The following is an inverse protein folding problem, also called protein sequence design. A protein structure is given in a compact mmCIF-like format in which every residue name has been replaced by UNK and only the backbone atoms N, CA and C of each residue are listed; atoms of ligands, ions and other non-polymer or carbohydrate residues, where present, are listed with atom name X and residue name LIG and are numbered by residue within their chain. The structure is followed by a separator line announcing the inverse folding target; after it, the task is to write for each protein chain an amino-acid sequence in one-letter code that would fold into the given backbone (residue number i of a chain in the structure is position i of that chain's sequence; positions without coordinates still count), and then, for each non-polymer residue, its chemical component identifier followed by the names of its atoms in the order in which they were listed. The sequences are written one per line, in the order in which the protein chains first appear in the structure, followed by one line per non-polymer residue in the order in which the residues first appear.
data_IF_397442865567
#
_entry.id   IF_397442865567
#
_cell.length_a   1.000
_cell.length_b   1.000
_cell.length_c   1.000
_cell.angle_alpha   90.00
_cell.angle_beta   90.00
_cell.angle_gamma   90.00
#
_symmetry.space_group_name_H-M   'P 1'
#
loop_
_entity.id
_entity.type
_entity.pdbx_description
1 polymer ?
#
# COMPACT_ATOMS: atom_id res chain seq x y z
N UNK A 1 37.13 11.16 47.46
CA UNK A 1 36.47 11.87 46.34
C UNK A 1 36.33 11.50 44.85
N UNK A 2 37.79 11.07 44.20
CA UNK A 2 37.26 10.54 43.05
C UNK A 2 36.77 9.37 43.08
N UNK A 3 37.05 8.21 43.63
CA UNK A 3 36.53 6.98 43.67
C UNK A 3 35.09 6.77 43.95
N UNK A 4 34.56 7.60 44.42
CA UNK A 4 33.27 7.62 44.74
C UNK A 4 32.64 8.15 42.98
N UNK A 5 32.95 9.64 42.74
CA UNK A 5 32.71 9.59 41.69
C UNK A 5 32.56 8.71 40.25
N UNK A 6 34.09 7.96 40.11
CA UNK A 6 33.82 7.13 39.38
C UNK A 6 32.64 5.76 39.11
N UNK A 7 32.62 4.84 40.91
CA UNK A 7 31.42 4.24 40.99
C UNK A 7 30.31 5.54 40.73
N UNK A 8 29.96 6.36 41.00
CA UNK A 8 28.32 6.61 40.86
C UNK A 8 28.19 6.89 38.96
N UNK A 9 29.66 7.12 38.29
CA UNK A 9 29.49 7.47 37.05
C UNK A 9 29.36 6.07 36.27
N UNK A 10 29.88 5.11 36.64
CA UNK A 10 29.86 3.49 36.46
C UNK A 10 28.29 3.27 36.36
N UNK A 11 27.82 3.37 37.69
CA UNK A 11 26.38 3.05 37.83
C UNK A 11 24.98 3.26 37.69
N UNK A 12 25.61 4.94 36.86
CA UNK A 12 24.12 5.64 36.38
C UNK A 12 24.56 5.03 35.06
N UNK A 13 25.69 4.50 34.04
CA UNK A 13 25.52 4.05 32.62
C UNK A 13 25.01 2.85 32.77
N UNK A 14 25.50 1.62 33.85
CA UNK A 14 24.52 0.63 33.82
C UNK A 14 23.06 0.64 33.75
N UNK A 15 22.47 1.57 34.57
CA UNK A 15 21.22 2.00 34.18
C UNK A 15 20.71 2.46 32.44
N UNK A 16 21.30 2.90 31.90
CA UNK A 16 20.60 2.91 30.87
C UNK A 16 20.98 1.99 29.63
N UNK A 17 20.94 0.82 29.71
CA UNK A 17 21.58 -0.56 28.91
C UNK A 17 20.15 -1.13 28.94
N UNK A 18 19.47 -0.90 30.31
CA UNK A 18 18.27 -2.03 30.23
C UNK A 18 16.58 -1.07 29.75
N UNK A 19 16.82 -0.17 29.32
CA UNK A 19 15.85 0.75 28.81
C UNK A 19 15.23 0.03 27.74
N UNK A 20 16.09 -0.86 26.88
CA UNK A 20 15.06 -0.93 25.57
C UNK A 20 14.21 -1.75 25.01
N UNK A 21 13.66 -2.50 26.51
CA UNK A 21 12.36 -3.46 26.72
C UNK A 21 10.98 -2.66 26.85
N UNK A 22 11.59 -1.48 27.26
CA UNK A 22 10.37 -0.29 28.40
C UNK A 22 9.48 0.02 27.09
N UNK A 23 10.08 0.12 26.10
CA UNK A 23 9.43 1.23 24.74
C UNK A 23 8.52 0.14 23.61
N UNK A 24 8.43 -1.05 24.32
CA UNK A 24 7.54 -2.07 23.17
C UNK A 24 6.09 -1.60 23.46
N UNK A 25 5.30 -0.77 22.95
CA UNK A 25 4.29 -0.09 22.81
C UNK A 25 3.22 -1.11 22.08
N UNK A 26 2.81 -2.12 23.37
CA UNK A 26 1.42 -2.91 23.24
C UNK A 26 0.59 -2.11 22.85
N UNK A 27 0.34 -1.95 21.67
CA UNK A 27 -1.30 -1.28 21.43
C UNK A 27 -2.70 -1.97 21.33
N UNK A 28 -2.98 -1.85 22.57
CA UNK A 28 -4.05 -2.64 23.08
C UNK A 28 -5.32 -2.23 22.23
N UNK A 29 -5.36 -1.15 22.26
CA UNK A 29 -6.71 -0.61 20.74
C UNK A 29 -6.54 0.23 20.00
N UNK A 30 -5.08 -0.42 19.29
CA UNK A 30 -4.86 0.02 17.45
C UNK A 30 -5.19 -0.88 16.77
N UNK A 31 -5.78 -0.60 15.81
CA UNK A 31 -5.98 -1.23 14.59
C UNK A 31 -4.60 -1.19 14.11
N UNK A 32 -3.57 -2.36 13.84
CA UNK A 32 -2.81 -2.70 13.26
C UNK A 32 -2.79 -3.49 12.09
N UNK A 33 -2.06 -3.13 10.73
CA UNK A 33 -2.21 -4.00 9.79
C UNK A 33 -2.28 -6.11 10.21
N UNK A 34 -1.41 -5.85 10.83
CA UNK A 34 -0.91 -7.25 11.40
C UNK A 34 -1.97 -8.16 12.20
N UNK A 35 -3.04 -7.36 12.91
CA UNK A 35 -4.47 -7.82 13.44
C UNK A 35 -5.78 -7.43 12.41
N UNK A 36 -5.68 -6.70 11.79
CA UNK A 36 -6.70 -6.16 10.93
C UNK A 36 -7.26 -7.47 10.47
N UNK A 37 -6.29 -8.36 9.41
CA UNK A 37 -7.34 -9.09 8.47
C UNK A 37 -7.26 -10.28 9.40
N UNK A 38 -7.13 -10.52 10.41
CA UNK A 38 -7.20 -11.76 11.50
C UNK A 38 -8.81 -12.25 11.51
N UNK A 39 -9.52 -11.30 11.75
CA UNK A 39 -11.02 -11.06 11.95
C UNK A 39 -11.67 -11.26 10.78
N UNK A 40 -13.33 -12.44 10.68
CA UNK A 40 -14.02 -12.04 9.84
C UNK A 40 -14.70 -10.88 9.43
N UNK A 41 -14.85 -9.66 10.41
CA UNK A 41 -15.10 -8.34 10.20
C UNK A 41 -13.90 -7.73 9.62
N UNK A 42 -12.94 -7.64 10.21
CA UNK A 42 -11.43 -7.31 9.62
C UNK A 42 -11.55 -7.18 7.84
N UNK A 43 -11.19 -8.53 7.51
CA UNK A 43 -11.13 -9.25 6.28
C UNK A 43 -12.43 -8.94 5.40
N UNK A 44 -13.56 -8.86 6.09
CA UNK A 44 -14.71 -8.29 4.93
C UNK A 44 -14.53 -6.98 4.85
N UNK A 45 -13.77 -5.70 6.01
CA UNK A 45 -13.95 -4.77 6.03
C UNK A 45 -12.77 -3.98 4.51
N UNK A 46 -11.38 -5.37 4.79
CA UNK A 46 -10.15 -5.26 4.02
C UNK A 46 -10.90 -5.37 2.28
N UNK A 47 -11.70 -6.05 1.76
CA UNK A 47 -12.58 -6.82 0.82
C UNK A 47 -13.24 -5.66 0.12
N UNK A 48 -13.99 -5.04 1.14
CA UNK A 48 -15.17 -4.08 1.35
C UNK A 48 -13.75 -2.45 0.59
N UNK A 49 -12.64 -2.32 1.17
CA UNK A 49 -11.67 -1.37 0.78
C UNK A 49 -11.08 -1.55 -0.22
N UNK A 50 -10.90 -2.39 -0.84
CA UNK A 50 -10.04 -2.87 -2.28
C UNK A 50 -11.38 -2.12 -3.23
N UNK A 51 -12.47 -2.68 -3.19
CA UNK A 51 -13.47 -2.02 -4.14
C UNK A 51 -13.79 -0.28 -4.12
N UNK A 52 -13.71 -0.32 -2.41
CA UNK A 52 -13.24 1.74 -2.21
C UNK A 52 -12.21 2.24 -2.93
N UNK A 53 -10.77 1.61 -3.10
CA UNK A 53 -9.93 1.96 -3.79
C UNK A 53 -9.74 2.18 -5.57
N UNK A 54 -10.67 0.71 -6.22
CA UNK A 54 -11.13 0.78 -7.49
C UNK A 54 -12.19 1.73 -7.52
N UNK A 55 -12.91 2.22 -6.14
CA UNK A 55 -13.28 3.00 -7.28
C UNK A 55 -13.02 4.56 -7.10
N UNK A 56 -12.29 4.94 -5.83
CA UNK A 56 -11.12 6.03 -6.39
C UNK A 56 -10.37 6.13 -7.97
N UNK A 57 -10.00 5.12 -7.87
CA UNK A 57 -9.34 5.30 -9.63
C UNK A 57 -9.88 5.74 -10.40
N UNK A 58 -11.30 5.36 -10.76
CA UNK A 58 -12.05 5.56 -12.07
C UNK A 58 -13.05 6.98 -11.66
N UNK A 59 -12.92 7.89 -10.21
CA UNK A 59 -13.52 8.68 -9.91
C UNK A 59 -12.46 10.00 -10.06
N UNK A 60 -11.51 9.60 -9.87
CA UNK A 60 -9.84 11.04 -9.91
C UNK A 60 -9.61 10.79 -11.83
N UNK A 61 -9.44 12.29 -11.57
CA UNK A 61 -9.18 12.72 -13.27
C UNK A 61 -8.00 12.18 -14.40
N UNK A 62 -6.79 12.05 -13.38
CA UNK A 62 -5.84 11.21 -13.94
C UNK A 62 -6.28 10.15 -14.69
N UNK A 63 -7.04 9.37 -14.48
CA UNK A 63 -7.03 8.25 -15.35
C UNK A 63 -7.30 8.77 -16.80
N UNK A 64 -8.77 9.89 -16.84
CA UNK A 64 -9.45 10.36 -17.81
C UNK A 64 -8.15 11.22 -18.60
N UNK A 65 -7.37 12.11 -18.41
CA UNK A 65 -5.90 12.52 -18.41
C UNK A 65 -5.13 11.85 -19.53
N UNK A 66 -4.95 10.74 -18.46
CA UNK A 66 -4.10 9.74 -18.96
C UNK A 66 -4.60 8.37 -20.25
N UNK A 67 -5.90 8.61 -20.16
CA UNK A 67 -6.57 7.75 -21.16
C UNK A 67 -6.84 8.72 -22.76
N UNK A 68 -7.89 9.18 -21.84
CA UNK A 68 -8.69 10.51 -23.50
C UNK A 68 -7.70 11.82 -23.34
N UNK A 69 -6.97 12.16 -22.57
CA UNK A 69 -5.68 13.71 -22.82
C UNK A 69 -5.26 13.38 -24.15
N UNK A 70 -4.60 12.06 -24.40
CA UNK A 70 -3.59 11.93 -25.69
C UNK A 70 -4.48 11.56 -26.42
N UNK A 71 -5.58 11.78 -26.90
CA UNK A 71 -6.85 11.86 -27.99
C UNK A 71 -6.99 12.93 -28.78
N UNK A 72 -7.81 12.70 -29.46
CA UNK A 72 -8.49 14.12 -30.39
C UNK A 72 -9.81 14.64 -30.49
N UNK A 73 -10.46 14.40 -29.41
CA UNK A 73 -11.90 14.15 -28.91
C UNK A 73 -11.72 15.25 -27.40
N UNK A 74 -10.29 15.44 -26.83
CA UNK A 74 -10.15 16.10 -25.66
C UNK A 74 -9.76 17.49 -25.79
N UNK A 75 -9.72 18.27 -25.40
CA UNK A 75 -8.99 19.39 -25.20
C UNK A 75 -9.26 19.76 -23.49
N UNK A 76 -8.05 20.22 -23.25
CA UNK A 76 -7.60 19.76 -21.52
C UNK A 76 -8.17 21.67 -20.96
N UNK A 77 -8.94 21.40 -19.86
CA UNK A 77 -8.52 22.62 -19.27
C UNK A 77 -6.93 23.28 -18.67
N UNK A 78 -7.01 24.40 -18.38
CA UNK A 78 -5.40 25.35 -18.01
C UNK A 78 -5.39 24.45 -17.41
N UNK A 79 -3.56 24.20 -17.53
CA UNK A 79 -2.95 23.48 -16.23
C UNK A 79 -2.57 21.96 -16.96
N UNK A 80 -3.58 21.28 -17.80
CA UNK A 80 -3.38 20.29 -18.44
C UNK A 80 -3.32 20.30 -20.46
N UNK A 81 -2.23 20.77 -20.35
CA UNK A 81 -1.92 21.48 -21.88
C UNK A 81 -0.90 20.20 -22.21
N UNK A 82 -0.32 19.91 -21.72
CA UNK A 82 0.68 18.62 -21.64
C UNK A 82 -0.21 17.14 -21.92
N UNK A 83 -1.03 17.19 -21.80
CA UNK A 83 -1.78 15.85 -22.05
C UNK A 83 -1.85 15.98 -23.68
N UNK A 84 -2.99 16.78 -24.11
CA UNK A 84 -3.11 16.86 -25.54
C UNK A 84 -2.26 17.47 -26.80
N UNK A 85 -0.94 18.31 -26.02
CA UNK A 85 -0.24 18.63 -27.05
C UNK A 85 0.67 17.66 -26.68
N UNK A 86 0.74 16.73 -26.05
CA UNK A 86 1.87 15.28 -26.23
C UNK A 86 3.46 15.90 -25.61
N UNK A 87 3.44 16.94 -25.00
CA UNK A 87 4.86 16.98 -23.90
C UNK A 87 4.88 16.38 -22.69
N UNK A 88 3.64 15.26 -22.20
CA UNK A 88 3.97 15.00 -20.61
C UNK A 88 5.18 14.31 -21.01
N UNK A 89 5.51 14.32 -19.71
CA UNK A 89 6.71 13.35 -19.28
C UNK A 89 6.65 13.06 -17.92
N UNK A 90 7.43 12.29 -17.29
CA UNK A 90 7.60 10.94 -16.08
C UNK A 90 7.94 12.11 -14.53
N UNK A 91 7.92 13.32 -14.88
CA UNK A 91 7.49 14.45 -13.65
C UNK A 91 6.08 14.92 -13.68
N UNK A 92 5.73 14.75 -14.59
CA UNK A 92 3.53 15.07 -14.10
C UNK A 92 3.50 14.43 -13.10
N UNK A 93 2.34 15.38 -12.39
CA UNK A 93 1.98 15.00 -11.29
C UNK A 93 0.82 14.16 -11.19
N UNK A 94 0.08 14.07 -12.63
CA UNK A 94 -1.23 12.97 -12.63
C UNK A 94 -0.46 11.60 -12.65
N UNK A 95 1.04 11.50 -13.73
CA UNK A 95 1.12 10.29 -13.68
C UNK A 95 2.08 9.81 -12.42
N UNK A 96 2.28 10.39 -11.79
CA UNK A 96 3.02 10.03 -10.56
C UNK A 96 2.15 9.30 -9.25
N UNK A 97 0.56 10.27 -9.52
CA UNK A 97 -0.16 9.94 -8.67
C UNK A 97 -1.54 9.00 -9.23
N UNK A 98 -1.14 8.67 -10.18
CA UNK A 98 -1.51 7.56 -10.90
C UNK A 98 -0.77 6.29 -10.28
N UNK A 99 0.27 5.84 -10.70
CA UNK A 99 1.24 4.97 -10.35
C UNK A 99 1.05 4.93 -8.86
N UNK A 100 1.50 5.60 -8.20
CA UNK A 100 1.28 5.48 -6.69
C UNK A 100 0.49 4.81 -6.25
N UNK A 101 -1.02 5.26 -6.70
CA UNK A 101 -2.23 4.95 -6.15
C UNK A 101 -2.65 3.53 -6.71
N UNK A 102 -2.39 3.11 -7.39
CA UNK A 102 -2.13 1.96 -8.27
C UNK A 102 -1.48 0.85 -7.50
N UNK A 103 -0.26 1.16 -7.06
CA UNK A 103 0.64 0.53 -6.10
C UNK A 103 0.42 0.59 -4.79
N UNK A 104 0.05 1.06 -4.09
CA UNK A 104 -0.65 1.17 -3.09
C UNK A 104 -1.79 0.23 -3.07
N UNK A 105 -2.77 0.51 -3.65
CA UNK A 105 -3.49 -0.60 -4.13
C UNK A 105 -3.13 -2.30 -4.11
N UNK A 106 -2.03 -1.94 -5.14
CA UNK A 106 -1.41 -3.80 -5.25
C UNK A 106 -1.26 -4.14 -3.93
N UNK A 107 -0.52 -2.88 -3.08
CA UNK A 107 -0.61 -3.77 -2.00
C UNK A 107 -1.44 -3.96 -0.92
N UNK A 108 -2.31 -3.39 -1.10
CA UNK A 108 -3.59 -3.39 0.27
C UNK A 108 -3.99 -5.44 -0.63
N UNK A 109 -4.36 -5.28 -1.72
CA UNK A 109 -4.71 -6.52 -2.11
C UNK A 109 -3.94 -7.56 -1.80
N UNK A 110 -2.77 -7.33 -1.73
CA UNK A 110 -1.35 -8.62 -1.61
C UNK A 110 -1.59 -9.01 -0.12
N UNK A 111 -2.03 -7.79 0.71
CA UNK A 111 -2.07 -7.48 2.64
C UNK A 111 -3.53 -8.67 3.11
N UNK A 112 -4.38 -8.76 1.82
CA UNK A 112 -5.60 -9.31 2.12
C UNK A 112 -5.54 -10.57 1.59
N UNK A 113 -5.28 -11.14 0.42
CA UNK A 113 -4.89 -11.94 -0.09
C UNK A 113 -3.78 -13.27 1.02
N UNK A 114 -2.65 -12.35 1.86
CA UNK A 114 -1.48 -12.97 2.22
C UNK A 114 -2.10 -13.70 3.63
N UNK A 115 -3.06 -12.52 4.22
CA UNK A 115 -4.00 -13.06 5.39
C UNK A 115 -4.63 -14.12 4.94
N UNK A 116 -5.55 -14.06 3.97
CA UNK A 116 -6.65 -15.49 3.16
C UNK A 116 -6.00 -16.76 2.99
N UNK A 117 -4.87 -16.83 2.74
CA UNK A 117 -3.80 -17.45 2.26
C UNK A 117 -3.56 -18.41 3.51
N UNK A 118 -3.01 -17.50 4.68
CA UNK A 118 -1.85 -17.94 5.60
C UNK A 118 -2.35 -18.34 6.85
N UNK A 119 -3.60 -17.43 7.33
CA UNK A 119 -4.42 -17.69 8.42
C UNK A 119 -5.95 -18.44 8.87
N UNK A 120 -5.48 -18.87 9.69
CA UNK A 120 -7.05 -19.61 10.08
C UNK A 120 -8.14 -18.55 10.84
N UNK A 121 -9.20 -17.76 9.96
CA UNK A 121 -10.00 -16.67 10.07
C UNK A 121 -10.84 -17.06 10.70
N UNK A 122 -11.34 -16.81 12.55
CA UNK A 122 -12.52 -17.79 13.07
C UNK A 122 -13.16 -16.78 12.47
N UNK A 123 -14.67 -18.23 12.29
CA UNK A 123 -16.12 -17.70 11.48
C UNK A 123 -16.02 -17.49 9.93
N UNK A 124 -14.85 -17.46 9.11
CA UNK A 124 -14.62 -17.04 7.88
C UNK A 124 -14.97 -18.34 7.62
N UNK A 125 -15.97 -19.06 6.79
CA UNK A 125 -16.73 -20.27 6.32
C UNK A 125 -15.21 -20.42 4.61
N UNK A 126 -15.55 -21.48 3.97
CA UNK A 126 -14.52 -21.30 3.03
C UNK A 126 -14.90 -20.56 1.63
N UNK A 127 -16.57 -21.01 1.65
CA UNK A 127 -17.05 -20.26 0.58
C UNK A 127 -16.62 -18.88 0.50
N UNK A 128 -17.14 -18.04 1.49
CA UNK A 128 -16.38 -16.78 1.49
C UNK A 128 -14.91 -16.48 1.59
N UNK A 129 -14.82 -17.25 1.84
CA UNK A 129 -12.78 -17.00 1.82
C UNK A 129 -12.64 -17.36 0.12
N UNK A 130 -13.26 -18.54 -0.06
CA UNK A 130 -12.29 -18.67 -1.56
C UNK A 130 -13.12 -17.32 -2.85
N UNK A 131 -13.84 -16.99 -2.13
CA UNK A 131 -14.83 -15.58 -2.73
C UNK A 131 -13.98 -14.58 -2.60
N UNK A 132 -13.47 -14.44 -1.46
CA UNK A 132 -12.82 -12.88 -0.69
C UNK A 132 -11.16 -12.68 -1.61
N UNK A 133 -11.11 -14.31 -1.52
CA UNK A 133 -9.72 -14.46 -2.49
C UNK A 133 -9.68 -14.22 -4.07
N UNK A 134 -10.78 -14.72 -4.43
CA UNK A 134 -10.99 -14.32 -5.83
C UNK A 134 -11.19 -12.98 -5.96
N UNK A 135 -12.01 -11.89 -5.34
CA UNK A 135 -12.27 -10.62 -5.62
C UNK A 135 -11.24 -10.22 -5.67
N UNK A 136 -10.24 -10.47 -4.72
CA UNK A 136 -8.96 -9.89 -3.97
C UNK A 136 -7.89 -9.74 -5.31
N UNK A 137 -8.00 -11.56 -5.87
CA UNK A 137 -7.12 -11.48 -6.97
C UNK A 137 -7.54 -10.77 -8.27
N UNK A 138 -9.15 -10.60 -8.11
CA UNK A 138 -9.33 -9.66 -9.80
C UNK A 138 -8.82 -8.68 -9.61
N UNK A 139 -9.00 -7.97 -8.58
CA UNK A 139 -9.10 -6.22 -8.46
C UNK A 139 -6.99 -6.06 -8.66
N UNK A 140 -6.39 -6.80 -8.05
CA UNK A 140 -5.08 -6.99 -8.22
C UNK A 140 -4.22 -6.89 -9.52
N UNK A 141 -5.36 -7.90 -10.22
CA UNK A 141 -5.29 -8.22 -11.82
C UNK A 141 -5.41 -6.93 -12.81
N UNK A 142 -6.58 -6.50 -12.34
CA UNK A 142 -7.27 -4.62 -12.47
C UNK A 142 -6.41 -3.75 -12.51
N UNK A 143 -5.45 -3.64 -11.54
CA UNK A 143 -4.67 -2.65 -11.36
C UNK A 143 -3.46 -3.10 -12.32
N UNK A 144 -3.02 -4.37 -12.69
CA UNK A 144 -1.96 -4.78 -13.25
C UNK A 144 -2.21 -4.48 -14.63
N UNK A 145 -2.94 -4.52 -15.34
CA UNK A 145 -3.36 -4.29 -16.52
C UNK A 145 -3.47 -2.80 -16.21
N UNK A 146 -3.93 -2.01 -16.02
CA UNK A 146 -4.04 -0.30 -16.03
C UNK A 146 -2.32 0.03 -16.26
N UNK A 147 -1.51 -0.68 -15.23
CA UNK A 147 -0.59 -0.09 -15.28
C UNK A 147 0.51 -0.88 -16.08
N UNK A 148 0.28 -2.20 -17.16
CA UNK A 148 0.73 -2.35 -17.60
C UNK A 148 0.53 -1.55 -19.56
N UNK A 149 -1.24 -1.53 -19.58
CA UNK A 149 -1.26 -0.54 -20.36
C UNK A 149 -0.68 1.08 -20.89
N UNK A 150 -0.14 1.91 -19.43
CA UNK A 150 0.25 2.98 -19.09
C UNK A 150 1.65 3.20 -19.34
N UNK A 151 2.15 1.97 -18.91
CA UNK A 151 3.94 2.33 -18.22
C UNK A 151 4.77 0.97 -19.29
N UNK A 152 3.65 -0.17 -19.90
CA UNK A 152 4.78 -1.13 -20.62
C UNK A 152 5.47 -1.97 -19.47
N UNK A 153 6.40 -2.63 -19.64
CA UNK A 153 7.13 -3.55 -18.73
C UNK A 153 6.88 -3.15 -17.45
N UNK A 154 6.39 -3.63 -16.13
CA UNK A 154 5.93 -3.69 -14.87
C UNK A 154 6.75 -4.03 -13.81
N UNK A 155 7.72 -3.63 -12.15
CA UNK A 155 7.23 -4.21 -11.56
C UNK A 155 6.15 -5.26 -10.41
N UNK A 156 5.72 -6.41 -10.66
CA UNK A 156 4.98 -7.01 -10.25
C UNK A 156 5.11 -7.95 -8.71
N UNK A 157 5.14 -6.78 -7.67
CA UNK A 157 5.22 -7.29 -6.39
C UNK A 157 3.83 -7.72 -6.13
N UNK A 158 3.95 -9.71 -5.56
CA UNK A 158 3.04 -10.67 -5.27
C UNK A 158 2.50 -10.65 -3.60
N UNK A 159 3.75 -9.79 -2.87
CA UNK A 159 3.81 -9.93 -1.44
C UNK A 159 3.66 -8.61 -0.65
N UNK A 160 3.01 -8.46 -0.02
CA UNK A 160 2.77 -7.27 0.86
C UNK A 160 4.34 -6.72 1.11
N UNK A 161 4.04 -5.22 1.27
CA UNK A 161 5.80 -4.80 1.61
C UNK A 161 5.49 -3.85 2.60
N UNK A 162 6.04 -3.76 3.80
CA UNK A 162 5.63 -3.02 5.36
C UNK A 162 6.44 -1.52 5.22
N UNK A 163 7.34 -1.56 3.85
CA UNK A 163 7.77 -0.19 3.40
C UNK A 163 7.51 0.83 2.83
N UNK A 164 7.09 1.33 2.68
CA UNK A 164 6.65 2.81 2.02
C UNK A 164 7.76 2.61 0.44
N UNK A 165 8.93 2.68 1.07
CA UNK A 165 10.03 2.85 0.14
C UNK A 165 10.08 1.11 -0.87
N UNK A 166 9.43 1.10 -1.75
CA UNK A 166 9.79 -0.05 -2.72
C UNK A 166 11.29 0.13 -3.47
N UNK A 167 12.12 -0.86 -2.80
CA UNK A 167 13.15 -1.18 -3.23
C UNK A 167 13.36 -1.92 -4.61
N UNK A 168 12.95 -1.23 -5.83
CA UNK A 168 12.96 -1.79 -6.93
C UNK A 168 14.46 -1.75 -7.68
N UNK A 169 14.81 -3.06 -6.72
CA UNK A 169 15.90 -3.68 -7.36
C UNK A 169 16.10 -3.83 -8.78
N UNK A 170 16.34 -2.80 -9.72
CA UNK A 170 16.04 -3.30 -10.90
C UNK A 170 17.45 -4.19 -11.22
N UNK A 171 17.31 -5.02 -11.99
CA UNK A 171 18.01 -6.28 -12.05
C UNK A 171 18.52 -5.69 -13.90
#
# INVERSE_FOLDING_TARGET
MKILNKILIGSLSLLCLSSCDFLDETAYNKVTVGNFYTTKDGITNGVNGLYSTLRGMYIQEYLIYMCEGPSDIWIGHQGHEQWYNWTIDATNADVRSFWYSCYKSVNQCNAVIESLENNDIPGLDEDLKTRFLAESLFIRAHYFYHLVQQFGDIPMPLKPTNSVLLHIKQK
#
